data_IF_306719420739
#
_entry.id   IF_306719420739
#
_cell.length_a   1.000
_cell.length_b   1.000
_cell.length_c   1.000
_cell.angle_alpha   90.00
_cell.angle_beta   90.00
_cell.angle_gamma   90.00
#
_symmetry.space_group_name_H-M   'P 1'
#
loop_
_entity.id
_entity.type
_entity.pdbx_description
1 polymer ?
#
# COMPACT_ATOMS: atom_id res chain seq x y z
N UNK A 1 13.97 7.99 8.22
CA UNK A 1 12.78 8.92 9.20
C UNK A 1 13.07 8.59 10.50
N UNK A 2 13.84 9.04 11.30
CA UNK A 2 14.14 8.11 12.88
C UNK A 2 12.03 7.86 13.83
N UNK A 3 12.06 6.96 14.47
CA UNK A 3 10.64 7.03 15.16
C UNK A 3 10.39 7.95 16.11
N UNK A 4 11.26 8.90 16.68
CA UNK A 4 11.17 10.23 17.78
C UNK A 4 10.41 11.08 16.51
N UNK A 5 11.16 11.65 15.30
CA UNK A 5 10.68 12.38 14.08
C UNK A 5 9.17 11.83 14.17
N UNK A 6 8.35 11.07 13.84
CA UNK A 6 7.69 10.64 13.53
C UNK A 6 6.26 11.19 15.18
N UNK A 7 6.92 10.70 15.92
CA UNK A 7 5.94 11.25 17.20
C UNK A 7 6.12 12.25 17.55
N UNK A 8 7.30 13.66 17.16
CA UNK A 8 7.01 14.79 17.55
C UNK A 8 6.51 15.38 16.37
N UNK A 9 5.51 14.90 14.69
CA UNK A 9 5.32 15.37 13.75
C UNK A 9 3.82 15.14 14.64
N UNK A 10 3.60 14.70 15.11
CA UNK A 10 1.93 13.95 15.65
C UNK A 10 1.49 14.90 16.82
N UNK A 11 2.65 14.66 17.45
CA UNK A 11 2.11 16.13 18.75
C UNK A 11 2.07 17.89 18.41
N UNK A 12 3.28 17.88 17.82
CA UNK A 12 3.45 19.40 17.36
C UNK A 12 2.11 19.62 16.34
N UNK A 13 2.04 18.89 15.70
CA UNK A 13 0.67 19.06 14.90
C UNK A 13 -0.89 18.69 15.21
N UNK A 14 -0.91 18.07 16.57
CA UNK A 14 -2.01 17.53 17.73
C UNK A 14 -2.27 16.73 16.00
N UNK A 15 -2.03 15.97 15.34
CA UNK A 15 -2.94 15.22 15.01
C UNK A 15 -3.08 13.45 14.88
N UNK A 16 -2.51 13.24 16.39
CA UNK A 16 -2.69 11.68 16.79
C UNK A 16 -4.28 11.22 16.83
N UNK A 17 -5.16 11.98 17.72
CA UNK A 17 -6.60 11.97 18.03
C UNK A 17 -7.37 12.33 16.76
N UNK A 18 -6.74 13.15 15.53
CA UNK A 18 -7.52 13.68 14.33
C UNK A 18 -7.47 12.05 13.53
N UNK A 19 -6.12 11.73 13.33
CA UNK A 19 -6.15 10.66 12.56
C UNK A 19 -6.57 9.13 12.99
N UNK A 20 -6.80 9.19 14.46
CA UNK A 20 -7.12 7.79 14.91
C UNK A 20 -8.57 7.70 14.58
N UNK A 21 -9.07 8.48 14.43
CA UNK A 21 -10.77 8.53 14.06
C UNK A 21 -11.91 7.99 12.86
N UNK A 22 -10.43 7.43 12.18
CA UNK A 22 -10.95 6.51 10.99
C UNK A 22 -11.14 5.42 11.39
N UNK A 23 -10.39 4.69 12.12
CA UNK A 23 -10.44 3.39 12.92
C UNK A 23 -12.03 3.20 13.02
N UNK A 24 -12.77 4.40 13.05
CA UNK A 24 -14.12 4.51 14.06
C UNK A 24 -14.87 4.66 12.46
N UNK A 25 -15.13 5.19 11.68
CA UNK A 25 -15.53 6.06 10.84
C UNK A 25 -15.17 4.96 9.67
N UNK A 26 -14.01 4.52 9.37
CA UNK A 26 -14.12 3.56 8.17
C UNK A 26 -15.22 2.83 7.92
N UNK A 27 -16.09 2.74 6.79
CA UNK A 27 -16.81 1.79 6.53
C UNK A 27 -16.35 0.92 5.44
N UNK A 28 -16.43 -0.31 5.50
CA UNK A 28 -15.94 -1.55 4.76
C UNK A 28 -16.36 -0.81 3.45
N UNK A 29 -15.66 -0.35 1.87
CA UNK A 29 -16.43 -0.27 0.61
C UNK A 29 -16.57 -1.51 0.40
N UNK A 30 -17.89 -2.16 -0.12
CA UNK A 30 -17.96 -3.17 -0.38
C UNK A 30 -18.10 -2.90 -2.25
N UNK A 31 -18.31 -2.24 -2.84
CA UNK A 31 -18.08 -1.84 -4.00
C UNK A 31 -16.56 -1.92 -4.87
N UNK A 32 -16.63 -2.94 -5.80
CA UNK A 32 -15.39 -3.21 -6.53
C UNK A 32 -14.48 -1.92 -7.52
N UNK A 33 -13.36 -2.22 -7.04
CA UNK A 33 -12.61 -0.94 -7.53
C UNK A 33 -12.81 -1.48 -9.55
N UNK A 34 -12.98 -0.45 -10.09
CA UNK A 34 -13.92 0.34 -11.29
C UNK A 34 -12.20 0.57 -12.81
N UNK A 35 -11.39 0.47 -11.87
CA UNK A 35 -10.01 0.83 -12.32
C UNK A 35 -8.98 -0.54 -11.89
N UNK A 36 -8.10 -0.63 -13.04
CA UNK A 36 -7.09 -1.48 -13.17
C UNK A 36 -6.03 -1.19 -11.89
N UNK A 37 -5.59 -2.37 -11.39
CA UNK A 37 -4.90 -2.64 -9.83
C UNK A 37 -3.65 -3.03 -9.67
N UNK A 38 -3.02 -2.85 -9.14
CA UNK A 38 -1.58 -3.43 -8.97
C UNK A 38 -1.17 -3.61 -7.81
N UNK A 39 -0.58 -5.29 -7.26
CA UNK A 39 -0.50 -5.86 -5.87
C UNK A 39 1.24 -5.61 -5.66
N UNK A 40 1.51 -5.24 -4.79
CA UNK A 40 2.72 -5.84 -4.39
C UNK A 40 2.60 -6.38 -2.73
N UNK A 41 3.17 -7.42 -2.74
CA UNK A 41 3.25 -8.33 -1.27
C UNK A 41 4.49 -8.24 -0.77
N UNK A 42 5.01 -7.78 0.13
CA UNK A 42 6.61 -7.61 1.04
C UNK A 42 5.86 -8.77 1.86
N UNK A 43 6.59 -9.21 2.42
CA UNK A 43 7.09 -10.81 3.32
C UNK A 43 6.99 -10.32 4.34
N UNK A 44 6.71 -9.36 5.32
CA UNK A 44 6.72 -8.84 7.05
C UNK A 44 5.75 -7.57 7.04
N UNK A 45 4.45 -7.52 5.93
CA UNK A 45 2.96 -6.82 6.29
C UNK A 45 2.41 -7.32 7.15
N UNK A 46 1.50 -6.82 7.51
CA UNK A 46 0.62 -7.17 9.04
C UNK A 46 -0.84 -8.03 7.92
N UNK A 47 -0.74 -7.57 6.16
CA UNK A 47 -2.14 -8.30 5.83
C UNK A 47 -0.84 -8.78 4.31
N UNK A 48 -0.79 -10.35 4.43
CA UNK A 48 -0.13 -10.63 2.78
C UNK A 48 -1.64 -10.77 2.23
N UNK A 49 -1.59 -10.20 1.03
CA UNK A 49 -2.62 -10.85 -0.01
C UNK A 49 -2.66 -11.69 -1.24
N UNK A 50 -3.69 -12.30 -1.09
CA UNK A 50 -3.48 -13.84 -1.74
C UNK A 50 -4.12 -13.49 -2.79
N UNK A 51 -3.48 -13.90 -4.08
CA UNK A 51 -3.59 -13.56 -5.91
C UNK A 51 -4.99 -13.69 -6.13
N UNK A 52 -5.11 -15.17 -6.18
CA UNK A 52 -6.64 -15.79 -6.41
C UNK A 52 -8.33 -15.20 -5.11
N UNK A 53 -7.90 -14.48 -4.07
CA UNK A 53 -8.81 -13.80 -3.59
C UNK A 53 -8.90 -12.56 -4.55
N UNK A 54 -8.08 -11.87 -4.14
CA UNK A 54 -7.84 -10.54 -4.80
C UNK A 54 -8.42 -10.36 -6.19
N UNK A 55 -7.88 -11.27 -7.17
CA UNK A 55 -8.12 -11.51 -8.75
C UNK A 55 -9.63 -11.57 -8.55
N UNK A 56 -10.45 -11.66 -7.56
CA UNK A 56 -12.21 -12.55 -7.16
C UNK A 56 -12.69 -10.98 -7.29
N UNK A 57 -12.01 -9.81 -6.60
CA UNK A 57 -12.53 -8.39 -6.66
C UNK A 57 -12.33 -7.24 -7.54
N UNK A 58 -10.84 -7.30 -7.70
CA UNK A 58 -10.20 -6.49 -8.52
C UNK A 58 -9.47 -6.78 -10.05
N UNK A 59 -9.69 -6.09 -10.87
CA UNK A 59 -8.84 -6.40 -12.13
C UNK A 59 -7.67 -5.85 -12.11
N UNK A 60 -6.78 -7.24 -11.42
CA UNK A 60 -5.40 -6.91 -11.15
C UNK A 60 -4.91 -7.21 -12.10
N UNK A 61 -3.89 -6.19 -12.60
CA UNK A 61 -2.66 -5.80 -13.86
C UNK A 61 -1.28 -6.16 -13.68
N UNK A 62 -0.92 -6.09 -12.44
CA UNK A 62 0.05 -5.89 -11.88
C UNK A 62 0.44 -6.84 -10.25
N UNK A 63 1.34 -8.00 -9.97
CA UNK A 63 1.68 -8.66 -9.44
C UNK A 63 2.95 -8.31 -8.63
N UNK A 64 3.51 -8.58 -7.73
CA UNK A 64 4.87 -8.61 -7.53
C UNK A 64 4.88 -9.19 -6.17
N UNK A 65 5.43 -10.36 -5.52
CA UNK A 65 5.82 -10.51 -3.85
C UNK A 65 7.67 -10.24 -3.79
N UNK A 66 7.89 -9.66 -2.39
CA UNK A 66 9.17 -9.41 -2.19
C UNK A 66 9.47 -9.74 -0.95
N UNK A 67 10.60 -10.89 -0.81
CA UNK A 67 11.35 -11.65 0.60
C UNK A 67 11.36 -10.40 1.73
N UNK A 68 11.37 -8.91 1.27
CA UNK A 68 12.02 -8.16 2.32
C UNK A 68 11.07 -6.93 2.36
N UNK A 69 11.12 -6.18 3.28
CA UNK A 69 10.17 -4.82 3.50
C UNK A 69 8.62 -5.58 4.22
N UNK A 70 8.07 -4.62 4.97
CA UNK A 70 6.85 -5.27 5.73
C UNK A 70 5.81 -3.81 5.77
N UNK A 71 5.11 -3.57 6.75
CA UNK A 71 3.72 -2.79 6.46
C UNK A 71 4.54 -1.28 5.29
N UNK A 72 5.99 -0.70 6.41
CA UNK A 72 6.26 0.47 5.79
C UNK A 72 7.08 0.08 4.68
N UNK A 73 6.63 -0.69 3.55
CA UNK A 73 7.67 -0.82 2.47
C UNK A 73 8.53 0.48 1.50
N UNK A 74 7.76 1.75 1.31
CA UNK A 74 8.29 2.88 1.02
C UNK A 74 9.61 3.49 2.23
N UNK A 75 9.45 3.16 3.16
CA UNK A 75 10.45 3.41 4.12
C UNK A 75 11.27 2.05 4.69
N UNK A 76 11.12 1.07 4.10
CA UNK A 76 12.36 0.13 4.95
C UNK A 76 12.80 -0.47 3.47
N UNK A 77 12.15 -0.44 2.19
CA UNK A 77 13.22 -1.07 1.41
C UNK A 77 12.49 0.05 0.16
N UNK A 78 12.72 1.43 -0.24
CA UNK A 78 12.21 2.03 -0.97
C UNK A 78 12.82 2.19 -2.44
N UNK A 79 14.11 1.69 -2.97
CA UNK A 79 13.86 0.94 -3.88
C UNK A 79 12.98 0.29 -4.91
N UNK A 80 12.74 -0.87 -3.85
CA UNK A 80 11.82 -2.18 -4.59
C UNK A 80 10.77 -1.53 -4.80
N UNK A 81 9.83 -0.69 -3.65
CA UNK A 81 8.81 0.13 -3.77
C UNK A 81 8.68 0.58 -5.11
N UNK A 82 9.65 1.72 -4.93
CA UNK A 82 9.90 2.61 -5.88
C UNK A 82 10.07 2.19 -7.55
N UNK A 83 10.55 1.29 -7.64
CA UNK A 83 10.35 0.11 -8.29
C UNK A 83 9.34 0.18 -9.24
N UNK A 84 8.93 -1.19 -8.23
CA UNK A 84 7.78 -1.61 -8.79
C UNK A 84 6.24 -0.97 -9.10
N UNK A 85 6.37 0.49 -8.53
CA UNK A 85 5.19 1.53 -9.20
C UNK A 85 5.58 2.24 -10.40
N UNK A 86 6.91 2.04 -10.82
CA UNK A 86 6.95 2.61 -11.89
C UNK A 86 7.05 1.67 -13.28
N UNK A 87 7.13 0.40 -12.87
CA UNK A 87 7.08 -0.79 -13.93
C UNK A 87 5.53 -1.01 -14.16
N UNK A 88 4.56 -0.66 -13.18
CA UNK A 88 3.41 -1.20 -13.09
C UNK A 88 2.69 0.24 -14.10
N UNK A 89 3.34 1.53 -13.92
CA UNK A 89 2.54 2.38 -15.06
C UNK A 89 3.48 2.68 -16.36
N UNK A 90 4.50 2.44 -16.87
CA UNK A 90 5.57 2.37 -17.50
C UNK A 90 4.81 1.20 -17.96
N UNK A 91 4.57 -0.17 -17.99
CA UNK A 91 3.69 -1.64 -18.34
C UNK A 91 2.25 -0.61 -19.35
N UNK A 92 1.49 0.09 -18.50
CA UNK A 92 0.22 0.70 -18.56
C UNK A 92 0.58 1.93 -20.13
N UNK A 93 1.49 3.05 -19.86
CA UNK A 93 1.95 3.08 -21.13
C UNK A 93 2.06 2.89 -22.48
N UNK A 94 3.00 1.66 -22.13
CA UNK A 94 3.14 0.94 -23.41
C UNK A 94 1.78 0.13 -24.05
N UNK A 95 1.13 -0.12 -23.10
CA UNK A 95 -0.06 -0.77 -24.04
C UNK A 95 -1.52 -0.07 -24.38
N UNK A 96 -1.25 1.31 -24.43
CA UNK A 96 -1.66 2.52 -24.91
C UNK A 96 -1.85 2.94 -26.38
#
# INVERSE_FOLDING_TARGET
>A
MDRSSLAELYWLTATAASSARMHHEAQRLTEPCPVPVGVAVFAHDITLSVRPLAERLFDIRHWSEFERGGRFAAMEVPELFAADVRDFFLARIADR
#
